data_IF_600216681861
#
_entry.id   IF_600216681861
#
_cell.length_a   1.000
_cell.length_b   1.000
_cell.length_c   1.000
_cell.angle_alpha   90.00
_cell.angle_beta   90.00
_cell.angle_gamma   90.00
#
_symmetry.space_group_name_H-M   'P 1'
#
loop_
_entity.id
_entity.type
_entity.pdbx_description
1 polymer ?
#
# COMPACT_ATOMS: atom_id res chain seq x y z
N UNK A 1 11.87 19.06 -8.46
CA UNK A 1 10.61 19.01 -7.10
C UNK A 1 9.66 19.79 -7.26
N UNK A 2 8.25 19.54 -7.11
CA UNK A 2 7.01 19.97 -6.24
C UNK A 2 6.71 20.07 -5.14
N UNK A 3 6.14 21.11 -4.56
CA UNK A 3 5.35 20.76 -3.20
C UNK A 3 4.95 22.19 -2.80
N UNK A 4 3.66 21.30 -3.31
CA UNK A 4 2.14 21.94 -3.44
C UNK A 4 2.16 22.55 -1.72
N UNK A 5 2.17 23.72 -1.86
CA UNK A 5 1.90 24.07 -0.06
C UNK A 5 0.24 24.76 0.08
N UNK A 6 -0.51 25.31 -0.58
CA UNK A 6 -1.88 25.32 -0.60
C UNK A 6 -2.63 24.30 -0.22
N UNK A 7 -3.68 24.10 0.54
CA UNK A 7 -4.93 22.99 1.00
C UNK A 7 -5.30 22.51 -0.35
N UNK A 8 -5.90 22.05 -0.61
CA UNK A 8 -6.99 21.11 -1.61
C UNK A 8 -6.86 21.34 -3.14
N UNK A 9 -5.11 21.55 -3.47
CA UNK A 9 -4.70 20.96 -4.68
C UNK A 9 -4.42 19.62 -5.67
N UNK A 10 -4.96 19.92 -6.66
CA UNK A 10 -4.22 18.79 -7.46
C UNK A 10 -3.16 19.04 -8.09
N UNK A 11 -1.74 18.00 -8.13
CA UNK A 11 -0.68 18.21 -8.61
C UNK A 11 -0.59 17.13 -9.67
N UNK A 12 -0.33 17.03 -10.63
CA UNK A 12 -0.38 15.55 -11.86
C UNK A 12 0.82 15.92 -12.59
N UNK A 13 2.10 15.59 -11.88
CA UNK A 13 3.26 15.30 -12.51
C UNK A 13 3.08 14.33 -13.99
N UNK A 14 3.59 15.46 -14.71
CA UNK A 14 3.43 14.71 -16.50
C UNK A 14 4.71 14.22 -17.00
N UNK A 15 5.82 14.86 -16.10
CA UNK A 15 7.32 14.57 -16.71
C UNK A 15 7.37 13.41 -15.80
N UNK A 16 9.08 12.64 -16.51
CA UNK A 16 9.24 11.31 -15.66
C UNK A 16 10.23 12.01 -14.77
N UNK A 17 10.79 11.31 -13.99
CA UNK A 17 11.56 11.38 -12.80
C UNK A 17 11.41 13.05 -11.87
N UNK A 18 10.35 12.93 -12.15
CA UNK A 18 9.41 13.85 -11.26
C UNK A 18 9.41 13.88 -9.04
N UNK A 19 10.15 14.53 -8.45
CA UNK A 19 9.70 14.38 -7.03
C UNK A 19 8.64 15.38 -6.73
N UNK A 20 7.22 14.73 -5.80
CA UNK A 20 6.70 15.75 -5.19
C UNK A 20 6.24 15.10 -3.96
N UNK A 21 6.51 16.54 -3.28
CA UNK A 21 6.45 16.70 -1.81
C UNK A 21 5.39 17.41 -1.28
N UNK A 22 4.04 16.61 -1.26
CA UNK A 22 3.02 17.68 -0.38
C UNK A 22 3.12 18.02 1.06
N UNK A 23 3.27 19.43 0.98
CA UNK A 23 3.27 19.73 2.69
C UNK A 23 1.92 20.46 3.29
N UNK A 24 0.96 20.50 2.47
CA UNK A 24 -0.53 20.95 2.75
C UNK A 24 -1.54 19.67 2.80
N UNK A 25 -2.72 19.98 3.48
CA UNK A 25 -3.50 19.01 3.70
C UNK A 25 -4.26 19.09 2.22
N UNK A 26 -5.34 17.69 2.12
CA UNK A 26 -6.02 17.86 0.64
C UNK A 26 -5.47 18.28 -0.26
N UNK A 27 -4.58 17.47 -0.06
CA UNK A 27 -3.62 17.61 -1.78
C UNK A 27 -3.95 16.20 -2.21
N UNK A 28 -4.30 16.38 -4.03
CA UNK A 28 -4.32 15.09 -4.64
C UNK A 28 -3.19 15.06 -5.73
N UNK A 29 -2.53 13.92 -5.65
CA UNK A 29 -1.12 13.31 -6.64
C UNK A 29 -1.61 12.40 -7.25
N UNK A 30 -2.43 12.46 -8.59
CA UNK A 30 -2.26 11.36 -9.54
C UNK A 30 -0.97 12.07 -10.50
N UNK A 31 0.25 11.05 -10.68
CA UNK A 31 1.03 10.90 -11.32
C UNK A 31 0.83 10.35 -12.82
N UNK A 32 1.47 10.97 -13.79
CA UNK A 32 0.73 10.64 -15.27
C UNK A 32 2.26 9.90 -16.06
N UNK A 33 2.87 10.05 -15.22
CA UNK A 33 4.38 10.01 -16.16
C UNK A 33 5.04 8.59 -15.15
N UNK A 34 6.29 7.99 -15.92
CA UNK A 34 6.76 6.94 -14.91
C UNK A 34 8.06 7.71 -14.23
N UNK A 35 8.44 7.03 -13.22
CA UNK A 35 9.32 7.10 -12.54
C UNK A 35 9.26 8.71 -11.51
N UNK A 36 8.10 8.52 -10.94
CA UNK A 36 7.45 9.59 -10.28
C UNK A 36 8.10 9.15 -8.33
N UNK A 37 8.03 9.99 -8.22
CA UNK A 37 8.45 10.06 -6.24
C UNK A 37 7.51 10.84 -5.72
N UNK A 38 6.63 9.97 -4.44
CA UNK A 38 5.75 11.26 -3.87
C UNK A 38 6.00 10.91 -2.45
N UNK A 39 6.45 12.20 -2.13
CA UNK A 39 6.69 11.89 -0.60
C UNK A 39 5.61 12.76 0.12
N UNK A 40 4.36 12.53 0.94
CA UNK A 40 3.54 12.72 1.20
C UNK A 40 3.82 13.62 2.89
N UNK A 41 4.45 14.64 3.65
CA UNK A 41 4.53 15.38 4.52
C UNK A 41 3.34 15.84 5.32
N UNK A 42 1.97 16.17 4.57
CA UNK A 42 0.58 16.63 5.67
C UNK A 42 0.21 15.15 5.16
N UNK A 43 -1.25 15.47 6.15
CA UNK A 43 -2.24 14.73 6.53
C UNK A 43 -3.26 15.46 5.37
N UNK A 44 -4.03 13.81 4.79
CA UNK A 44 -5.54 13.98 3.91
C UNK A 44 -5.12 14.25 2.35
N UNK A 45 -3.73 13.22 1.51
CA UNK A 45 -3.01 13.38 0.65
C UNK A 45 -3.62 12.25 0.01
N UNK A 46 -4.27 12.37 -1.11
CA UNK A 46 -4.54 11.25 -2.22
C UNK A 46 -3.65 11.03 -3.15
N UNK A 47 -3.12 9.81 -3.38
CA UNK A 47 -1.84 9.61 -4.56
C UNK A 47 -2.32 8.77 -5.45
N UNK A 48 -3.07 8.54 -6.14
CA UNK A 48 -3.49 7.52 -6.83
C UNK A 48 -2.27 7.27 -8.42
N UNK A 49 -1.56 6.42 -8.47
CA UNK A 49 -0.63 6.58 -9.78
C UNK A 49 -1.62 5.68 -10.65
N UNK A 50 -1.30 6.70 -11.84
CA UNK A 50 -1.48 6.02 -13.33
C UNK A 50 -0.35 6.04 -14.48
N UNK A 51 1.15 6.08 -14.04
CA UNK A 51 2.13 5.73 -14.65
C UNK A 51 3.15 4.03 -13.79
N UNK A 52 3.90 3.99 -14.45
CA UNK A 52 4.72 2.66 -13.87
C UNK A 52 5.79 3.70 -13.01
N UNK A 53 6.18 2.59 -12.31
CA UNK A 53 7.74 3.01 -11.69
C UNK A 53 7.22 4.14 -10.86
N UNK A 54 6.25 4.12 -9.71
CA UNK A 54 6.24 5.53 -8.66
C UNK A 54 7.09 5.05 -7.73
N UNK A 55 7.15 5.41 -6.94
CA UNK A 55 7.07 4.96 -5.38
C UNK A 55 6.69 6.32 -4.79
N UNK A 56 5.69 5.35 -3.73
CA UNK A 56 4.80 6.65 -2.95
C UNK A 56 5.37 5.82 -1.41
N UNK A 57 6.61 7.16 -0.44
CA UNK A 57 6.28 6.20 1.37
C UNK A 57 6.51 7.66 2.15
N UNK A 58 4.75 7.85 2.52
CA UNK A 58 3.73 8.68 3.12
C UNK A 58 4.66 8.98 4.90
N UNK A 59 4.70 10.03 4.59
CA UNK A 59 5.63 10.42 5.97
C UNK A 59 4.65 11.09 6.96
N UNK A 60 2.96 11.13 6.46
CA UNK A 60 1.90 11.51 7.35
C UNK A 60 1.18 10.81 7.48
N UNK A 61 0.23 11.01 8.73
CA UNK A 61 -1.15 10.08 8.46
C UNK A 61 -2.16 10.61 7.44
N UNK A 62 -2.88 9.78 7.58
CA UNK A 62 -4.60 10.27 6.70
C UNK A 62 -3.96 9.85 4.78
N UNK A 63 -3.27 9.26 4.72
CA UNK A 63 -3.18 9.32 3.35
C UNK A 63 -3.29 7.90 2.84
N UNK A 64 -4.22 8.27 1.52
CA UNK A 64 -4.81 7.54 0.85
C UNK A 64 -3.95 6.65 -0.54
N UNK A 65 -3.69 5.87 -0.80
CA UNK A 65 -2.71 5.87 -1.93
C UNK A 65 -3.32 4.05 -2.78
N UNK A 66 -3.97 4.59 -4.19
CA UNK A 66 -4.49 4.01 -4.94
C UNK A 66 -3.69 3.43 -6.48
N UNK A 67 -2.68 2.80 -6.34
CA UNK A 67 -2.44 2.42 -7.67
C UNK A 67 -3.34 2.05 -8.98
N UNK A 68 -2.63 3.01 -9.87
CA UNK A 68 -3.81 2.35 -11.08
C UNK A 68 -2.56 2.15 -12.24
N UNK A 69 -1.90 2.10 -11.64
CA UNK A 69 -0.72 1.07 -12.81
C UNK A 69 0.26 0.47 -12.18
N UNK A 70 1.44 -0.34 -12.84
CA UNK A 70 2.11 -1.40 -12.11
C UNK A 70 3.71 -0.93 -12.05
N UNK A 71 3.93 -1.31 -11.24
CA UNK A 71 5.55 -1.23 -10.78
C UNK A 71 5.43 0.29 -9.81
N UNK A 72 4.52 -0.19 -8.74
CA UNK A 72 4.52 0.65 -7.55
C UNK A 72 5.29 0.42 -5.96
N UNK A 73 5.69 1.27 -6.01
CA UNK A 73 5.94 0.67 -4.68
C UNK A 73 5.28 1.84 -3.45
N UNK A 74 4.89 1.13 -2.04
CA UNK A 74 4.72 1.95 -1.47
C UNK A 74 4.64 1.27 -0.20
N UNK A 75 6.28 2.21 0.94
CA UNK A 75 6.21 2.18 2.16
C UNK A 75 5.95 2.72 3.29
N UNK A 76 4.67 2.96 3.61
CA UNK A 76 4.15 3.80 4.25
C UNK A 76 5.00 4.11 5.75
N UNK A 77 5.14 4.90 6.45
CA UNK A 77 6.52 5.61 7.24
C UNK A 77 5.86 6.04 7.94
N UNK A 78 4.20 6.65 8.17
CA UNK A 78 3.57 7.19 9.08
C UNK A 78 1.76 5.99 9.48
N UNK A 79 1.55 6.34 10.57
CA UNK A 79 -0.12 5.30 10.68
C UNK A 79 -0.91 6.13 10.39
N UNK A 80 -1.92 5.23 9.77
CA UNK A 80 -3.14 5.94 9.31
C UNK A 80 -3.07 6.07 7.77
N UNK A 81 -2.55 4.60 7.10
CA UNK A 81 -2.31 4.85 5.70
C UNK A 81 -3.12 3.67 5.27
N UNK A 82 -3.98 4.20 4.26
CA UNK A 82 -4.78 3.28 2.92
C UNK A 82 -3.72 3.10 2.04
N UNK A 83 -3.68 2.13 1.88
CA UNK A 83 -3.09 1.53 0.47
C UNK A 83 -4.05 0.32 -0.52
N UNK A 84 -4.86 0.92 -1.72
CA UNK A 84 -5.80 0.36 -2.33
C UNK A 84 -5.28 0.14 -3.78
N UNK A 85 -4.50 -0.83 -3.84
CA UNK A 85 -3.86 -1.43 -5.11
C UNK A 85 -4.89 -1.76 -6.07
N UNK A 86 -5.37 -0.60 -7.20
CA UNK A 86 -6.23 -1.49 -8.38
C UNK A 86 -5.42 -1.94 -9.56
N UNK A 87 -4.10 -2.56 -10.14
CA UNK A 87 -3.42 -2.71 -10.78
C UNK A 87 -2.18 -3.95 -10.19
N UNK A 88 -1.64 -4.52 -10.97
CA UNK A 88 -0.74 -5.66 -10.54
C UNK A 88 0.76 -5.00 -10.20
N UNK A 89 1.60 -5.82 -10.02
CA UNK A 89 2.75 -5.52 -9.54
C UNK A 89 3.31 -4.61 -8.77
N UNK A 90 2.27 -4.10 -7.89
CA UNK A 90 2.58 -3.47 -6.21
C UNK A 90 3.05 -4.49 -5.66
N UNK A 91 3.97 -3.51 -4.53
CA UNK A 91 4.72 -3.81 -3.32
C UNK A 91 4.27 -2.59 -2.35
N UNK A 92 3.84 -2.96 -1.04
CA UNK A 92 3.56 -2.92 -0.02
C UNK A 92 4.13 -2.97 0.67
N UNK A 93 5.06 -1.99 1.60
CA UNK A 93 5.61 -2.49 2.92
C UNK A 93 5.73 -1.63 4.12
N UNK A 94 4.27 -1.41 4.97
CA UNK A 94 4.60 -0.59 5.74
C UNK A 94 5.60 -1.12 6.93
N UNK A 95 5.77 0.02 7.48
CA UNK A 95 6.72 0.83 8.32
C UNK A 95 6.24 1.59 9.57
N UNK A 96 4.96 1.17 9.17
CA UNK A 96 4.57 1.90 10.58
C UNK A 96 2.63 1.39 10.81
N UNK A 97 2.72 1.23 12.08
CA UNK A 97 1.26 0.75 12.73
C UNK A 97 -0.26 1.59 11.99
N UNK A 98 -1.15 0.74 12.07
CA UNK A 98 -2.54 1.42 11.59
C UNK A 98 -2.46 1.42 10.15
N UNK A 99 -1.98 0.38 9.16
CA UNK A 99 -2.06 0.77 7.74
C UNK A 99 -2.82 -0.30 7.50
N UNK A 100 -3.66 0.06 6.59
CA UNK A 100 -4.70 -0.90 6.34
C UNK A 100 -4.38 -1.49 4.42
N UNK A 101 -4.12 -2.39 4.03
CA UNK A 101 -3.87 -2.89 2.75
C UNK A 101 -5.29 -3.83 2.02
N UNK A 102 -6.10 -3.19 1.05
CA UNK A 102 -7.02 -3.72 0.37
C UNK A 102 -6.62 -4.46 -0.87
N UNK A 103 -5.42 -5.16 -1.45
CA UNK A 103 -5.55 -5.08 -2.48
C UNK A 103 -6.91 -5.73 -3.73
N UNK A 104 -7.12 -4.93 -4.88
CA UNK A 104 -7.99 -5.70 -5.80
C UNK A 104 -7.66 -5.78 -7.01
N UNK A 105 -6.30 -6.03 -7.18
CA UNK A 105 -5.82 -6.51 -8.22
C UNK A 105 -4.56 -7.72 -7.88
N UNK A 106 -4.76 -8.90 -8.66
CA UNK A 106 -3.48 -9.83 -8.51
C UNK A 106 -2.38 -9.29 -8.63
N UNK A 107 -0.75 -9.76 -8.10
CA UNK A 107 0.27 -9.65 -8.13
C UNK A 107 0.84 -8.50 -7.21
N UNK A 108 -0.15 -8.64 -5.73
CA UNK A 108 0.48 -7.62 -5.28
C UNK A 108 0.92 -8.37 -3.80
N UNK A 109 2.47 -7.65 -3.81
CA UNK A 109 3.41 -8.21 -2.54
C UNK A 109 2.88 -7.16 -1.45
N UNK A 110 2.51 -7.98 0.11
CA UNK A 110 2.57 -7.06 1.13
C UNK A 110 3.38 -7.51 2.23
N UNK A 111 4.35 -6.42 2.51
CA UNK A 111 5.30 -7.44 3.18
C UNK A 111 5.97 -6.32 4.91
N UNK A 112 4.38 -6.56 5.61
CA UNK A 112 4.58 -5.51 6.73
C UNK A 112 5.43 -5.82 7.75
N UNK A 113 6.08 -4.98 8.22
CA UNK A 113 7.04 -4.67 9.30
C UNK A 113 6.96 -3.64 10.32
N UNK A 114 5.51 -3.81 10.78
CA UNK A 114 5.07 -3.00 11.86
C UNK A 114 3.69 -3.93 12.23
N UNK A 115 3.83 -3.74 13.61
CA UNK A 115 1.99 -4.23 13.65
C UNK A 115 1.08 -3.39 13.38
N UNK A 116 -0.13 -3.99 13.61
CA UNK A 116 -0.95 -3.26 13.23
C UNK A 116 -1.65 -2.96 11.78
N UNK A 117 -1.04 -3.96 11.36
CA UNK A 117 -1.62 -3.71 9.51
C UNK A 117 -2.43 -4.68 9.36
N UNK A 118 -3.34 -4.05 8.54
CA UNK A 118 -4.31 -5.36 8.21
C UNK A 118 -4.57 -5.74 6.50
N UNK A 119 -4.91 -6.65 6.57
CA UNK A 119 -4.15 -7.07 4.76
C UNK A 119 -5.82 -8.10 4.45
N UNK A 120 -7.10 -7.13 4.21
CA UNK A 120 -8.35 -8.37 3.17
C UNK A 120 -7.95 -8.38 1.94
N UNK A 121 -7.30 -8.84 1.39
CA UNK A 121 -6.80 -9.19 -0.11
C UNK A 121 -8.92 -9.40 -0.75
N UNK A 122 -8.63 -8.66 -1.63
CA UNK A 122 -10.32 -9.10 -2.49
C UNK A 122 -9.72 -9.32 -4.14
N UNK A 123 -8.20 -9.33 -4.53
CA UNK A 123 -8.44 -10.37 -6.04
C UNK A 123 -7.34 -11.60 -5.55
N UNK A 124 -7.70 -12.54 -6.13
CA UNK A 124 -6.50 -13.53 -6.07
C UNK A 124 -4.76 -13.38 -6.28
N UNK A 125 -4.23 -13.98 -5.88
CA UNK A 125 -2.28 -14.31 -6.38
C UNK A 125 -1.70 -12.73 -6.00
N UNK A 126 -2.36 -12.47 -4.66
CA UNK A 126 -1.74 -11.71 -3.48
C UNK A 126 -1.10 -12.31 -2.58
N UNK A 127 0.14 -11.83 -2.52
CA UNK A 127 1.41 -12.77 -1.41
C UNK A 127 1.45 -11.61 0.04
N UNK A 128 1.20 -12.41 1.17
CA UNK A 128 1.51 -11.71 2.49
C UNK A 128 2.16 -11.71 2.99
N UNK A 129 3.88 -11.33 3.60
CA UNK A 129 4.94 -11.76 4.45
C UNK A 129 5.31 -10.79 5.49
N UNK A 130 4.32 -11.14 6.21
CA UNK A 130 4.24 -10.05 7.75
C UNK A 130 6.03 -10.83 8.44
N UNK A 131 6.45 -9.11 8.59
CA UNK A 131 7.32 -9.14 9.15
C UNK A 131 7.72 -8.83 10.64
N UNK A 132 6.41 -8.95 11.44
CA UNK A 132 5.97 -8.21 12.28
C UNK A 132 4.75 -8.89 13.28
N UNK A 133 4.71 -9.23 14.63
CA UNK A 133 3.69 -9.64 15.20
C UNK A 133 2.04 -8.55 15.07
N UNK A 134 1.05 -9.08 15.29
CA UNK A 134 -0.08 -8.00 15.23
C UNK A 134 -0.34 -8.16 13.61
N UNK A 135 -0.60 -8.35 12.51
CA UNK A 135 -0.64 -8.18 11.27
C UNK A 135 -2.32 -9.23 10.93
N UNK A 136 -3.12 -8.92 10.83
CA UNK A 136 -4.22 -9.46 10.08
C UNK A 136 -4.45 -9.78 9.26
N UNK A 137 -4.35 -10.80 8.41
CA UNK A 137 -4.73 -11.05 7.15
C UNK A 137 -6.56 -11.69 6.73
N UNK A 138 -7.27 -11.24 6.34
CA UNK A 138 -8.25 -11.67 6.01
C UNK A 138 -9.05 -11.57 3.94
N UNK A 139 -8.57 -12.90 3.40
CA UNK A 139 -8.35 -12.73 2.24
C UNK A 139 -10.11 -13.08 1.69
N UNK A 140 -10.73 -11.76 0.96
CA UNK A 140 -11.89 -12.17 0.61
C UNK A 140 -11.65 -13.17 -0.94
N UNK A 141 -10.66 -13.46 -1.19
CA UNK A 141 -10.53 -14.46 -3.25
C UNK A 141 -9.28 -15.48 -2.25
N UNK A 142 -9.64 -16.49 -3.57
CA UNK A 142 -8.91 -17.53 -3.46
C UNK A 142 -7.57 -17.28 -3.82
N UNK A 143 -6.20 -18.12 -3.48
CA UNK A 143 -5.13 -17.63 -3.97
C UNK A 143 -4.13 -16.97 -3.44
N UNK A 144 -4.60 -16.76 -1.82
CA UNK A 144 -3.57 -16.07 -1.38
C UNK A 144 -2.56 -16.18 -0.82
N UNK A 145 -1.42 -16.35 -0.43
CA UNK A 145 -0.39 -17.04 -0.02
C UNK A 145 0.08 -15.83 0.86
N UNK A 146 -0.26 -16.46 2.54
CA UNK A 146 0.37 -15.84 3.85
C UNK A 146 1.45 -16.54 4.36
N UNK A 147 2.86 -15.97 4.21
CA UNK A 147 3.87 -16.49 4.48
C UNK A 147 4.50 -15.58 6.11
N UNK A 148 3.81 -15.70 7.25
CA UNK A 148 4.67 -15.11 8.31
C UNK A 148 5.99 -15.37 8.68
N UNK A 149 6.66 -14.90 9.31
CA UNK A 149 8.05 -14.69 9.51
C UNK A 149 8.06 -14.12 11.10
N UNK A 150 7.07 -13.66 11.83
CA UNK A 150 6.33 -13.52 13.14
C UNK A 150 5.44 -14.27 13.47
N UNK A 151 5.44 -14.35 14.77
CA UNK A 151 4.80 -14.81 15.36
C UNK A 151 3.17 -13.77 15.49
N UNK A 152 2.07 -14.07 16.12
CA UNK A 152 0.70 -13.17 16.19
C UNK A 152 0.41 -12.41 14.56
N UNK A 153 0.81 -13.22 13.85
CA UNK A 153 -0.45 -12.97 12.54
C UNK A 153 -1.23 -14.04 12.63
N UNK A 154 -2.71 -13.14 12.40
CA UNK A 154 -3.70 -13.77 12.20
C UNK A 154 -4.01 -13.72 11.08
N UNK A 155 -4.78 -14.75 10.56
CA UNK A 155 -5.04 -15.29 9.25
C UNK A 155 -6.68 -15.99 9.19
N UNK A 156 -7.35 -15.14 8.92
CA UNK A 156 -8.93 -15.41 8.52
C UNK A 156 -10.05 -15.19 7.40
N UNK A 157 -9.39 -16.34 6.83
CA UNK A 157 -9.96 -16.26 4.86
C UNK A 157 -11.69 -16.71 4.93
N UNK A 158 -12.07 -16.03 4.43
CA UNK A 158 -13.54 -15.87 3.82
C UNK A 158 -13.53 -16.51 2.41
N UNK A 159 -12.76 -17.14 2.06
CA UNK A 159 -12.97 -17.83 0.64
C UNK A 159 -11.48 -19.05 0.52
N UNK A 160 -11.51 -20.18 -0.07
CA UNK A 160 -11.02 -20.95 -0.28
C UNK A 160 -9.83 -20.67 -0.70
N UNK A 161 -8.61 -21.75 -1.21
CA UNK A 161 -7.24 -22.11 -1.56
C UNK A 161 -6.27 -20.44 -0.93
N UNK A 162 -6.47 -20.68 0.37
CA UNK A 162 -5.89 -19.52 1.23
C UNK A 162 -4.63 -20.63 1.66
N UNK A 163 -3.03 -20.41 1.01
CA UNK A 163 -2.29 -21.21 1.55
C UNK A 163 -1.46 -20.21 2.82
N UNK A 164 -1.83 -21.02 4.17
CA UNK A 164 -0.89 -20.56 5.39
C UNK A 164 -0.62 -21.73 5.81
N UNK A 165 1.21 -21.56 6.14
CA UNK A 165 1.69 -22.55 7.00
C UNK A 165 1.58 -22.93 8.14
N UNK A 166 1.33 -21.88 8.78
CA UNK A 166 0.74 -21.74 10.49
C UNK A 166 -0.66 -22.25 10.90
N UNK A 167 -1.28 -22.95 9.59
CA UNK A 167 -3.13 -23.24 9.34
C UNK A 167 -2.67 -24.46 9.58
N UNK A 168 -0.90 -25.54 8.86
CA UNK A 168 -1.07 -26.62 8.83
C UNK A 168 -0.51 -27.38 9.97
N UNK A 169 -0.24 -26.89 11.74
CA UNK A 169 -0.13 -26.62 12.39
C UNK A 169 -1.03 -26.87 13.52
N UNK A 170 -2.17 -27.01 13.29
CA UNK A 170 -3.30 -27.84 13.81
C UNK A 170 -4.13 -28.87 13.31
#
# INVERSE_FOLDING_TARGET
MVSPKAPGVEVPPNAPGVEVSPKAPGVKVPPKAPGVEVSPKAPGVEVSPKAPGVEVPPNAPGVEVSPKAPGVKVPPKAPGVEVSPKAPGVEVSPKAPGVEVPPNAPGVEVSPKAPGVKVPPKAPGVEVSPKAPGVEVSPKAPGVKVSPNAPGVEVSPKAPGVWCPLMHQV
#
